data_IF_349626319637
#
_entry.id   IF_349626319637
#
_cell.length_a   1.000
_cell.length_b   1.000
_cell.length_c   1.000
_cell.angle_alpha   90.00
_cell.angle_beta   90.00
_cell.angle_gamma   90.00
#
_symmetry.space_group_name_H-M   'P 1'
#
loop_
_entity.id
_entity.type
_entity.pdbx_description
1 polymer ?
#
# COMPACT_ATOMS: atom_id res chain seq x y z
N UNK A 1 -0.82 15.05 18.81
CA UNK A 1 -1.33 15.44 17.09
C UNK A 1 -0.34 15.04 16.21
N UNK A 2 0.43 15.88 15.85
CA UNK A 2 1.49 15.29 14.75
C UNK A 2 1.24 13.71 14.49
N UNK A 3 1.52 12.94 15.42
CA UNK A 3 1.89 11.43 15.51
C UNK A 3 0.03 10.89 15.00
N UNK A 4 -0.90 11.02 15.44
CA UNK A 4 -1.91 10.85 14.93
C UNK A 4 -2.25 11.01 13.07
N UNK A 5 -2.33 12.90 12.69
CA UNK A 5 -1.44 13.06 11.50
C UNK A 5 -1.04 12.83 10.91
N UNK A 6 0.59 12.25 10.96
CA UNK A 6 1.24 11.22 10.54
C UNK A 6 0.61 10.24 9.91
N UNK A 7 0.14 9.36 10.65
CA UNK A 7 -0.67 8.08 10.83
C UNK A 7 -1.70 8.16 9.79
N UNK A 8 -2.64 9.20 9.96
CA UNK A 8 -3.65 9.05 9.12
C UNK A 8 -2.85 9.52 7.70
N UNK A 9 -2.23 10.14 7.00
CA UNK A 9 -1.34 10.68 6.17
C UNK A 9 -0.75 9.23 5.86
N UNK A 10 0.07 7.96 6.14
CA UNK A 10 0.24 7.18 6.38
C UNK A 10 -1.48 5.91 5.71
N UNK A 11 -2.17 6.06 6.54
CA UNK A 11 -2.77 5.29 5.94
C UNK A 11 -3.85 6.02 4.67
N UNK A 12 -4.18 6.93 4.35
CA UNK A 12 -4.59 8.03 3.10
C UNK A 12 -3.51 6.73 2.06
N UNK A 13 -2.03 7.55 2.23
CA UNK A 13 -1.16 7.08 1.20
C UNK A 13 -1.36 5.74 0.89
N UNK A 14 -1.49 4.69 2.05
CA UNK A 14 -1.28 3.54 1.73
C UNK A 14 -2.57 2.85 0.99
N UNK A 15 -3.73 3.15 1.22
CA UNK A 15 -5.23 3.44 0.40
C UNK A 15 -4.92 3.79 -1.06
N UNK A 16 -4.45 4.79 -1.33
CA UNK A 16 -3.95 5.18 -2.38
C UNK A 16 -3.02 4.44 -3.57
N UNK A 17 -2.09 4.09 -2.66
CA UNK A 17 -1.42 2.86 -3.46
C UNK A 17 -1.42 1.63 -3.20
N UNK A 18 -2.73 0.83 -2.43
CA UNK A 18 -3.39 -0.11 -2.75
C UNK A 18 -4.32 0.11 -4.13
N UNK A 19 -5.36 1.18 -3.83
CA UNK A 19 -5.77 1.41 -5.28
C UNK A 19 -5.21 0.91 -6.71
N UNK A 20 -4.17 1.49 -6.87
CA UNK A 20 -3.37 1.81 -7.59
C UNK A 20 -3.03 0.67 -7.93
N UNK A 21 -2.23 -0.33 -7.03
CA UNK A 21 -1.94 -1.85 -7.40
C UNK A 21 -3.16 -2.39 -7.93
N UNK A 22 -4.25 -2.45 -7.07
CA UNK A 22 -5.35 -3.12 -7.77
C UNK A 22 -6.17 -3.28 -9.07
N UNK A 23 -5.61 -1.57 -9.54
CA UNK A 23 -6.24 -1.09 -10.94
C UNK A 23 -5.79 -2.02 -11.99
N UNK A 24 -4.54 -3.08 -11.90
CA UNK A 24 -3.44 -3.75 -12.65
C UNK A 24 -3.68 -5.04 -12.56
N UNK A 25 -4.82 -5.72 -13.55
CA UNK A 25 -5.21 -7.42 -12.73
C UNK A 25 -3.69 -7.77 -12.24
N UNK A 26 -2.77 -7.95 -13.39
CA UNK A 26 -1.53 -8.82 -12.75
C UNK A 26 -0.48 -8.20 -11.47
N UNK A 27 -0.72 -7.13 -11.27
CA UNK A 27 -0.41 -6.23 -9.91
C UNK A 27 -1.21 -7.45 -8.91
N UNK A 28 -1.95 -6.97 -9.09
CA UNK A 28 -3.58 -7.52 -7.93
C UNK A 28 -3.65 -8.52 -7.84
N UNK A 29 -3.14 -9.53 -8.53
CA UNK A 29 -2.96 -11.16 -8.44
C UNK A 29 -1.42 -11.37 -7.72
N UNK A 30 -1.14 -10.47 -8.02
CA UNK A 30 0.79 -10.88 -7.49
C UNK A 30 0.39 -9.85 -6.18
N UNK A 31 -0.31 -8.86 -5.53
CA UNK A 31 -0.18 -8.86 -4.51
C UNK A 31 -0.97 -10.14 -3.21
N UNK A 32 -2.52 -10.63 -4.19
CA UNK A 32 -2.68 -11.55 -2.94
C UNK A 32 -2.43 -12.59 -3.17
N UNK A 33 -1.36 -13.25 -4.01
CA UNK A 33 -0.83 -14.23 -4.23
C UNK A 33 -0.11 -14.57 -2.68
N UNK A 34 1.50 -12.98 -2.71
CA UNK A 34 1.98 -12.78 -1.94
C UNK A 34 1.21 -12.71 -0.28
N UNK A 35 -0.05 -11.98 -0.37
CA UNK A 35 -0.32 -11.79 1.21
C UNK A 35 -1.27 -12.86 1.77
N UNK A 36 -1.32 -13.88 1.02
CA UNK A 36 -2.28 -15.33 0.94
C UNK A 36 -4.01 -13.95 1.21
N UNK A 37 -4.17 -12.79 0.98
CA UNK A 37 -5.48 -12.26 1.32
C UNK A 37 -6.12 -12.97 -0.53
N UNK A 38 -7.91 -13.48 0.07
CA UNK A 38 -8.87 -13.32 -1.40
C UNK A 38 -9.29 -11.97 -1.69
N UNK A 39 -9.78 -11.72 -2.61
CA UNK A 39 -10.99 -10.50 -3.23
C UNK A 39 -11.49 -9.86 -1.99
N UNK A 40 -12.15 -10.69 -1.46
CA UNK A 40 -13.33 -10.76 -0.12
C UNK A 40 -12.75 -10.21 0.62
N UNK A 41 -11.80 -10.90 1.38
CA UNK A 41 -11.39 -10.04 2.43
C UNK A 41 -10.30 -8.91 2.34
N UNK A 42 -9.87 -8.41 1.02
CA UNK A 42 -9.16 -7.34 0.87
C UNK A 42 -9.94 -6.18 0.64
N UNK A 43 -11.14 -6.52 0.37
CA UNK A 43 -12.38 -5.57 0.17
C UNK A 43 -13.14 -5.17 1.74
N UNK A 44 -13.29 -6.13 2.29
CA UNK A 44 -13.76 -6.37 3.89
C UNK A 44 -12.69 -5.26 4.66
N UNK A 45 -11.44 -5.09 4.09
CA UNK A 45 -10.53 -4.80 5.55
C UNK A 45 -9.55 -3.79 4.53
N UNK A 46 -9.94 -3.26 3.35
CA UNK A 46 -9.13 -2.28 3.04
C UNK A 46 -9.00 -1.39 3.89
N UNK A 47 -9.27 -0.65 4.90
CA UNK A 47 -9.31 -0.08 5.86
C UNK A 47 -8.12 -0.43 6.98
N UNK A 48 -7.88 -1.41 7.14
CA UNK A 48 -7.46 -2.07 8.34
C UNK A 48 -5.78 -2.06 7.86
N UNK A 49 -5.34 -1.15 9.35
CA UNK A 49 -3.88 -1.22 8.76
C UNK A 49 -2.91 -2.13 8.76
N UNK A 50 -3.57 -3.31 9.00
CA UNK A 50 -2.32 -4.48 8.84
C UNK A 50 -2.84 -4.73 7.01
N UNK A 51 -3.34 -4.60 6.50
CA UNK A 51 -3.98 -4.82 5.04
C UNK A 51 -2.90 -3.71 4.60
N UNK A 52 -3.16 -2.52 4.61
CA UNK A 52 -2.35 -1.60 4.05
C UNK A 52 -1.07 -1.44 4.33
N UNK A 53 -0.47 -1.84 5.12
CA UNK A 53 0.78 -2.06 5.21
C UNK A 53 1.22 -3.54 5.07
N UNK A 54 0.60 -4.16 4.54
CA UNK A 54 1.01 -5.62 3.98
C UNK A 54 1.24 -4.99 2.24
N UNK A 55 0.83 -4.52 1.83
CA UNK A 55 0.36 -3.48 0.49
C UNK A 55 1.26 -2.89 0.24
N UNK A 56 1.67 -2.14 0.94
CA UNK A 56 3.05 -1.22 1.00
C UNK A 56 4.32 -2.20 1.05
N UNK A 57 4.17 -3.14 1.93
CA UNK A 57 5.66 -3.98 2.18
C UNK A 57 5.61 -4.74 0.67
N UNK A 58 4.42 -5.38 0.42
CA UNK A 58 4.29 -5.64 -1.09
C UNK A 58 5.21 -4.68 -2.14
N UNK A 59 5.10 -3.71 -2.62
CA UNK A 59 5.12 -2.71 -2.84
C UNK A 59 6.82 -2.50 -2.85
N UNK A 60 7.50 -2.07 -1.69
CA UNK A 60 8.74 -2.26 -1.36
C UNK A 60 9.97 -3.37 -1.73
N UNK A 61 9.34 -4.52 -1.60
CA UNK A 61 9.70 -5.81 -1.61
C UNK A 61 9.96 -5.59 -3.64
N UNK A 62 9.13 -4.98 -4.08
CA UNK A 62 9.07 -4.92 -5.85
C UNK A 62 9.62 -3.70 -6.59
N UNK A 63 10.84 -2.78 -6.18
CA UNK A 63 11.13 -1.67 -6.50
C UNK A 63 10.35 -1.13 -7.41
N UNK A 64 10.37 -1.98 -8.51
CA UNK A 64 9.79 -0.88 -9.89
C UNK A 64 8.49 -0.40 -9.74
N UNK A 65 7.50 -1.82 -9.26
CA UNK A 65 6.27 -1.22 -8.77
C UNK A 65 6.27 -0.38 -7.80
N UNK A 66 7.28 -0.05 -6.44
CA UNK A 66 7.05 0.90 -5.81
C UNK A 66 7.29 2.11 -6.38
N UNK A 67 8.39 2.32 -7.74
CA UNK A 67 9.07 3.44 -8.00
C UNK A 67 7.71 3.89 -9.13
N UNK A 68 7.08 2.87 -9.77
CA UNK A 68 5.97 3.44 -10.18
C UNK A 68 4.87 4.07 -9.66
N UNK A 69 4.28 3.41 -8.69
CA UNK A 69 3.42 3.68 -7.89
C UNK A 69 3.58 4.67 -6.97
N UNK A 70 4.73 5.44 -7.03
CA UNK A 70 4.94 6.61 -6.05
C UNK A 70 5.17 7.88 -7.31
N UNK A 71 5.24 7.61 -8.41
CA UNK A 71 5.06 8.65 -9.78
C UNK A 71 3.93 8.73 -10.18
N UNK A 72 3.14 7.88 -10.04
CA UNK A 72 1.57 7.91 -10.14
C UNK A 72 0.67 8.41 -9.20
N UNK A 73 1.56 8.19 -7.90
CA UNK A 73 0.99 9.05 -6.63
C UNK A 73 1.21 10.70 -6.81
N UNK A 74 2.28 10.60 -7.27
CA UNK A 74 3.08 12.08 -6.70
C UNK A 74 3.81 12.18 -5.66
N UNK A 75 4.94 11.58 -5.28
CA UNK A 75 5.02 11.31 -3.86
C UNK A 75 6.60 10.37 -4.28
N UNK A 76 7.66 11.04 -3.53
CA UNK A 76 9.08 10.03 -3.91
C UNK A 76 8.74 8.66 -3.17
N UNK A 77 9.57 7.66 -3.88
CA UNK A 77 9.39 6.38 -3.65
C UNK A 77 9.22 6.50 -1.87
N UNK A 78 10.79 6.87 -1.75
CA UNK A 78 10.70 6.76 0.25
C UNK A 78 9.46 7.26 1.23
N UNK A 79 8.74 7.93 0.27
CA UNK A 79 7.61 8.64 1.30
C UNK A 79 6.46 7.46 1.51
N UNK A 80 6.63 6.60 0.51
CA UNK A 80 5.57 5.15 0.17
C UNK A 80 6.28 4.33 1.04
N UNK A 81 7.97 4.22 1.15
CA UNK A 81 8.12 3.19 2.22
C UNK A 81 8.09 3.71 3.70
N UNK A 82 8.31 4.93 3.79
CA UNK A 82 8.40 5.43 5.11
C UNK A 82 6.49 5.09 5.52
N UNK A 83 5.88 5.25 4.58
CA UNK A 83 4.50 4.99 4.98
C UNK A 83 4.14 3.58 5.52
N UNK A 84 4.30 2.71 4.46
CA UNK A 84 4.82 1.24 5.40
C UNK A 84 4.95 1.22 6.61
N UNK A 85 6.12 1.61 7.24
CA UNK A 85 6.77 1.54 8.24
C UNK A 85 6.20 1.89 9.48
N UNK A 86 5.32 3.12 9.33
CA UNK A 86 4.31 3.88 10.09
C UNK A 86 3.71 2.88 10.41
N UNK A 87 2.96 1.81 9.37
CA UNK A 87 1.64 1.03 9.25
C UNK A 87 2.00 -0.26 9.97
N UNK A 88 3.20 -0.66 10.09
CA UNK A 88 3.83 -1.78 10.39
C UNK A 88 3.61 -2.29 12.36
#
# INVERSE_FOLDING_TARGET
MRDAQVNEDAGTLALRALAWTLAEPERARRLLDVTGLDPADLRARAGDPAVLGAALAFLAAHEADLVACADALDVPPATLAAAGEALA
#
